data_IF_767077471792
#
_entry.id   IF_767077471792
#
_cell.length_a   1.000
_cell.length_b   1.000
_cell.length_c   1.000
_cell.angle_alpha   90.00
_cell.angle_beta   90.00
_cell.angle_gamma   90.00
#
_symmetry.space_group_name_H-M   'P 1'
#
loop_
_entity.id
_entity.type
_entity.pdbx_description
1 polymer ?
#
# COMPACT_ATOMS: atom_id res chain seq x y z
N UNK A 1 1.03 17.05 70.40
CA UNK A 1 0.47 18.34 68.81
C UNK A 1 2.20 18.41 67.69
N UNK A 2 1.68 17.57 66.69
CA UNK A 2 3.41 17.75 65.90
C UNK A 2 2.92 18.79 64.86
N UNK A 3 2.84 19.66 64.31
CA UNK A 3 2.89 20.55 63.08
C UNK A 3 4.05 20.32 62.30
N UNK A 4 3.88 19.08 61.45
CA UNK A 4 4.62 19.04 60.02
C UNK A 4 4.32 20.31 58.99
N UNK A 5 5.30 21.53 58.89
CA UNK A 5 4.87 22.17 57.72
C UNK A 5 5.80 21.60 56.63
N UNK A 6 4.96 20.63 54.98
CA UNK A 6 5.28 20.33 54.00
C UNK A 6 6.14 21.51 52.96
N UNK A 7 6.97 20.62 52.36
CA UNK A 7 8.03 21.07 51.52
C UNK A 7 6.85 21.42 50.30
N UNK A 8 7.66 22.34 49.70
CA UNK A 8 6.77 23.19 48.67
C UNK A 8 7.15 21.99 47.17
N UNK A 9 6.01 21.99 46.48
CA UNK A 9 6.17 20.83 45.26
C UNK A 9 6.87 21.46 44.22
N UNK A 10 8.01 21.24 44.45
CA UNK A 10 9.23 20.70 43.74
C UNK A 10 9.33 19.30 42.91
N UNK A 11 8.66 19.25 41.99
CA UNK A 11 8.10 17.55 41.49
C UNK A 11 7.33 17.64 40.25
N UNK A 12 6.90 18.46 39.57
CA UNK A 12 6.17 18.67 38.38
C UNK A 12 7.32 19.22 37.40
N UNK A 13 8.83 19.11 37.38
CA UNK A 13 9.28 19.63 36.23
C UNK A 13 10.71 18.55 35.18
N UNK A 14 10.72 17.80 35.96
CA UNK A 14 11.53 16.72 35.36
C UNK A 14 10.67 15.34 34.43
N UNK A 15 9.96 15.70 33.98
CA UNK A 15 8.35 15.21 33.63
C UNK A 15 8.78 15.58 32.12
N UNK A 16 9.42 16.43 31.55
CA UNK A 16 9.54 17.54 30.49
C UNK A 16 10.21 16.87 28.97
N UNK A 17 11.29 16.11 29.58
CA UNK A 17 12.23 15.22 28.91
C UNK A 17 11.95 14.09 27.95
N UNK A 18 10.89 13.16 28.47
CA UNK A 18 10.68 12.02 27.68
C UNK A 18 9.51 12.22 26.97
N UNK A 19 9.26 13.64 26.42
CA UNK A 19 8.01 13.53 25.48
C UNK A 19 8.69 14.73 24.35
N UNK A 20 9.89 14.20 23.99
CA UNK A 20 10.92 14.64 23.10
C UNK A 20 10.80 14.00 22.01
N UNK A 21 11.16 12.33 22.54
CA UNK A 21 10.92 11.31 21.05
C UNK A 21 9.59 11.38 20.39
N UNK A 22 8.19 11.75 20.95
CA UNK A 22 6.83 11.37 20.53
C UNK A 22 6.90 12.72 18.82
N UNK A 23 7.48 13.42 19.26
CA UNK A 23 7.50 14.60 18.48
C UNK A 23 8.81 15.06 17.36
N UNK A 24 10.13 14.14 17.47
CA UNK A 24 11.06 14.10 16.77
C UNK A 24 11.30 13.56 15.86
N UNK A 25 11.89 13.93 14.73
CA UNK A 25 12.20 14.08 13.52
C UNK A 25 12.35 12.37 13.26
N UNK A 26 13.48 12.20 13.60
CA UNK A 26 13.62 10.13 14.20
C UNK A 26 12.36 9.57 14.36
N UNK A 27 11.45 9.89 15.25
CA UNK A 27 10.17 9.16 15.12
C UNK A 27 9.68 9.03 14.08
N UNK A 28 9.34 10.08 13.35
CA UNK A 28 9.02 10.03 12.00
C UNK A 28 10.02 8.85 11.20
N UNK A 29 11.22 9.40 11.38
CA UNK A 29 12.26 8.77 9.77
C UNK A 29 11.92 7.24 10.57
N UNK A 30 11.74 6.55 11.43
CA UNK A 30 11.55 4.99 12.23
C UNK A 30 10.32 4.88 11.34
N UNK A 31 9.17 5.70 11.54
CA UNK A 31 7.57 5.56 10.89
C UNK A 31 8.16 4.80 9.52
N UNK A 32 8.59 5.78 8.66
CA UNK A 32 9.00 5.75 7.66
C UNK A 32 9.45 4.70 6.91
N UNK A 33 10.74 4.41 7.86
CA UNK A 33 11.62 2.91 7.05
C UNK A 33 11.30 1.66 7.70
N UNK A 34 10.17 1.72 8.90
CA UNK A 34 9.89 0.65 9.10
C UNK A 34 8.72 -0.54 8.48
N UNK A 35 8.13 0.94 8.06
CA UNK A 35 6.70 0.58 7.17
C UNK A 35 7.49 0.63 5.55
N UNK A 36 8.11 1.03 4.97
CA UNK A 36 8.71 1.19 3.54
C UNK A 36 9.54 -0.69 3.46
N UNK A 37 10.18 -1.06 4.26
CA UNK A 37 11.18 -2.13 4.02
C UNK A 37 10.31 -3.18 3.18
N UNK A 38 9.18 -3.73 3.70
CA UNK A 38 8.43 -4.77 3.04
C UNK A 38 8.23 -4.36 1.48
N UNK A 39 7.28 -3.37 1.63
CA UNK A 39 6.79 -2.44 0.07
C UNK A 39 8.30 -2.63 -0.67
N UNK A 40 9.28 -1.46 -0.73
CA UNK A 40 10.44 -1.60 -1.35
C UNK A 40 10.76 -3.11 -1.58
N UNK A 41 11.18 -4.02 -0.68
CA UNK A 41 11.53 -5.15 -0.91
C UNK A 41 10.77 -6.01 -2.20
N UNK A 42 9.96 -5.63 -2.32
CA UNK A 42 8.45 -6.49 -3.18
C UNK A 42 8.80 -6.05 -4.70
N UNK A 43 8.81 -4.04 -4.40
CA UNK A 43 9.11 -3.38 -6.24
C UNK A 43 10.45 -3.48 -6.79
N UNK A 44 11.56 -3.38 -5.60
CA UNK A 44 12.83 -3.94 -5.96
C UNK A 44 13.15 -5.17 -7.09
N UNK A 45 11.86 -6.38 -6.18
CA UNK A 45 12.53 -7.39 -7.39
C UNK A 45 11.23 -7.38 -8.37
N UNK A 46 10.70 -6.91 -8.75
CA UNK A 46 9.87 -7.10 -10.29
C UNK A 46 10.66 -7.22 -10.98
N UNK A 47 11.57 -6.06 -11.52
CA UNK A 47 12.38 -5.53 -13.02
C UNK A 47 13.23 -7.29 -12.86
N UNK A 48 13.53 -7.87 -12.26
CA UNK A 48 14.50 -8.99 -12.31
C UNK A 48 13.92 -10.36 -12.25
N UNK A 49 12.38 -10.26 -12.15
CA UNK A 49 11.54 -11.27 -12.43
C UNK A 49 12.18 -12.53 -14.05
N UNK A 50 12.14 -11.33 -14.93
CA UNK A 50 12.36 -12.15 -16.20
C UNK A 50 13.58 -13.25 -15.96
N UNK A 51 14.86 -12.79 -15.39
CA UNK A 51 15.89 -12.84 -15.34
C UNK A 51 16.03 -13.95 -14.00
N UNK A 52 15.25 -14.28 -13.29
CA UNK A 52 14.90 -15.22 -12.37
C UNK A 52 14.40 -16.52 -12.67
N UNK A 53 13.26 -15.98 -13.50
CA UNK A 53 12.80 -17.22 -14.23
C UNK A 53 14.21 -17.83 -15.17
N UNK A 54 14.76 -17.05 -15.87
CA UNK A 54 15.86 -17.79 -16.92
C UNK A 54 17.14 -18.46 -15.85
N UNK A 55 17.21 -17.82 -15.12
CA UNK A 55 18.27 -18.13 -14.03
C UNK A 55 18.36 -19.25 -13.25
N UNK A 56 17.33 -19.68 -12.76
CA UNK A 56 16.69 -20.59 -13.12
C UNK A 56 15.78 -22.16 -13.72
N UNK A 57 15.89 -21.78 -14.52
CA UNK A 57 15.61 -22.64 -15.61
C UNK A 57 13.76 -22.99 -15.69
N UNK A 58 13.13 -22.12 -15.08
CA UNK A 58 11.66 -22.64 -14.19
C UNK A 58 10.94 -21.61 -14.99
N UNK A 59 9.76 -22.65 -15.36
CA UNK A 59 8.23 -21.42 -16.21
C UNK A 59 8.60 -20.21 -15.53
N UNK A 60 7.75 -18.49 -16.03
CA UNK A 60 7.44 -17.18 -15.74
C UNK A 60 6.72 -17.43 -14.23
N UNK A 61 5.60 -18.92 -14.52
CA UNK A 61 4.52 -18.42 -13.46
C UNK A 61 4.99 -18.67 -12.09
N UNK A 62 6.15 -19.84 -12.07
CA UNK A 62 6.59 -20.26 -10.95
C UNK A 62 7.71 -19.12 -10.38
N UNK A 63 8.33 -18.49 -11.23
CA UNK A 63 9.16 -17.16 -11.04
C UNK A 63 8.46 -16.15 -10.04
N UNK A 64 7.14 -15.78 -10.71
CA UNK A 64 5.99 -14.75 -10.13
C UNK A 64 5.63 -15.17 -9.01
N UNK A 65 5.68 -16.62 -8.65
CA UNK A 65 4.94 -16.92 -7.38
C UNK A 65 6.28 -16.32 -6.11
N UNK A 66 7.08 -15.92 -6.34
CA UNK A 66 8.54 -14.70 -5.28
C UNK A 66 7.50 -13.52 -4.98
N UNK A 67 7.21 -12.88 -5.62
CA UNK A 67 6.10 -11.48 -5.94
C UNK A 67 4.45 -12.44 -5.30
N UNK A 68 3.86 -13.06 -6.04
CA UNK A 68 2.58 -13.21 -5.16
C UNK A 68 2.21 -13.74 -4.17
N UNK A 69 4.03 -14.90 -3.66
CA UNK A 69 3.39 -15.38 -2.31
C UNK A 69 3.92 -14.06 -1.27
N UNK A 70 4.84 -13.38 -1.29
CA UNK A 70 5.37 -11.94 -0.84
C UNK A 70 4.18 -11.27 -0.81
N UNK A 71 3.20 -11.26 -1.47
CA UNK A 71 2.04 -10.27 -1.26
C UNK A 71 0.78 -10.97 -0.37
N UNK A 72 1.20 -12.56 0.02
CA UNK A 72 0.39 -13.23 0.60
C UNK A 72 0.68 -13.19 2.03
N UNK A 73 2.42 -13.27 1.92
CA UNK A 73 2.90 -12.90 3.33
C UNK A 73 2.49 -11.62 3.81
N UNK A 74 2.31 -10.14 3.39
CA UNK A 74 2.28 -8.88 3.47
C UNK A 74 0.89 -9.40 3.99
N UNK A 75 -0.24 -9.50 3.38
CA UNK A 75 -2.03 -9.73 3.57
C UNK A 75 -1.82 -10.47 5.26
N UNK A 76 -1.29 -11.67 5.28
CA UNK A 76 -1.54 -12.13 6.88
C UNK A 76 -1.03 -11.76 7.93
N UNK A 77 0.19 -11.17 7.61
CA UNK A 77 0.85 -10.18 8.35
C UNK A 77 -0.08 -9.17 8.66
N UNK A 78 -0.60 -8.47 8.16
CA UNK A 78 -1.55 -7.15 7.80
C UNK A 78 -3.11 -7.78 9.34
N UNK A 79 -3.77 -9.25 9.33
CA UNK A 79 -4.14 -9.73 9.93
C UNK A 79 -3.67 -9.96 11.53
N UNK A 80 -2.18 -10.90 11.20
CA UNK A 80 -2.05 -11.53 12.66
C UNK A 80 -1.28 -10.14 13.32
N UNK A 81 -0.57 -9.34 12.65
CA UNK A 81 0.69 -8.57 13.96
C UNK A 81 -0.29 -7.16 14.53
N UNK A 82 -1.18 -6.72 14.11
CA UNK A 82 -2.19 -5.76 14.98
C UNK A 82 -2.70 -6.74 16.21
N UNK A 83 -3.53 -7.32 16.32
CA UNK A 83 -3.96 -8.16 17.69
C UNK A 83 -2.85 -8.64 18.36
N UNK A 84 -1.62 -9.69 17.55
CA UNK A 84 -0.42 -9.60 18.15
C UNK A 84 0.11 -8.86 19.32
N UNK A 85 0.33 -7.62 18.51
CA UNK A 85 1.45 -6.04 19.28
C UNK A 85 0.30 -5.55 20.17
N UNK A 86 -1.08 -5.91 20.08
CA UNK A 86 -1.78 -5.35 20.87
C UNK A 86 -1.72 -5.35 22.21
N UNK A 87 -1.85 -7.40 22.36
CA UNK A 87 -1.63 -8.67 23.33
C UNK A 87 -0.38 -8.35 23.99
N UNK A 88 1.16 -8.14 23.40
CA UNK A 88 2.02 -8.53 23.65
C UNK A 88 3.16 -7.31 23.84
N UNK A 89 2.75 -6.25 23.44
CA UNK A 89 3.54 -4.77 23.18
C UNK A 89 4.16 -4.37 21.58
N UNK A 90 3.81 -3.33 21.03
CA UNK A 90 4.31 -2.80 19.89
C UNK A 90 5.77 -2.80 19.98
N UNK A 91 6.61 -2.81 20.80
CA UNK A 91 8.22 -3.05 20.42
C UNK A 91 8.59 -4.54 20.05
N UNK A 92 8.31 -5.15 21.18
CA UNK A 92 8.63 -7.40 21.14
C UNK A 92 8.18 -7.81 19.86
N UNK A 93 6.83 -7.09 19.70
CA UNK A 93 6.31 -7.74 18.45
C UNK A 93 6.77 -7.49 16.89
N UNK A 94 7.42 -5.63 16.76
CA UNK A 94 7.84 -5.42 15.82
C UNK A 94 9.04 -5.82 15.60
N UNK A 95 10.02 -5.74 16.98
CA UNK A 95 11.45 -6.21 16.41
C UNK A 95 11.52 -8.15 16.39
N UNK A 96 10.51 -8.80 16.65
CA UNK A 96 10.18 -10.22 16.28
C UNK A 96 10.31 -10.43 14.35
N UNK A 97 9.27 -9.52 13.86
CA UNK A 97 8.62 -9.38 12.97
C UNK A 97 9.67 -9.31 12.02
N UNK A 98 10.65 -7.70 12.44
CA UNK A 98 11.50 -7.74 11.55
C UNK A 98 12.98 -8.46 11.60
N UNK A 99 13.09 -9.11 13.28
CA UNK A 99 14.32 -10.33 12.78
C UNK A 99 13.91 -11.16 11.91
N UNK A 100 12.67 -11.68 11.78
CA UNK A 100 12.37 -12.61 10.90
C UNK A 100 12.29 -12.28 9.93
N UNK A 101 12.28 -10.90 9.16
CA UNK A 101 12.75 -10.41 8.15
C UNK A 101 14.16 -10.50 7.98
N UNK A 102 14.73 -10.33 8.58
CA UNK A 102 16.65 -10.82 8.41
C UNK A 102 16.62 -11.98 8.40
N UNK A 103 16.35 -12.48 8.85
CA UNK A 103 16.71 -14.18 8.69
C UNK A 103 16.08 -14.94 8.01
N UNK A 104 15.07 -14.68 7.35
CA UNK A 104 14.27 -14.90 6.02
C UNK A 104 15.18 -14.44 4.88
N UNK A 105 15.54 -12.91 5.07
CA UNK A 105 16.26 -11.86 3.81
C UNK A 105 17.92 -12.86 4.23
N UNK A 106 18.10 -13.32 4.74
CA UNK A 106 19.62 -13.72 4.36
C UNK A 106 19.14 -15.66 3.96
N UNK A 107 18.38 -15.72 4.38
CA UNK A 107 17.98 -17.14 3.66
C UNK A 107 17.45 -17.19 2.21
N UNK A 108 17.38 -15.90 1.50
CA UNK A 108 16.98 -15.48 0.17
C UNK A 108 18.07 -14.96 -0.19
N UNK A 109 19.13 -14.59 0.27
CA UNK A 109 20.26 -14.81 -0.68
C UNK A 109 21.40 -16.10 -1.02
N UNK A 110 21.34 -16.99 0.24
CA UNK A 110 21.55 -18.26 -0.02
C UNK A 110 20.95 -19.08 -0.77
N UNK A 111 20.10 -18.73 -1.04
CA UNK A 111 18.82 -19.41 -1.58
C UNK A 111 19.58 -19.91 -3.13
N UNK A 112 19.61 -21.56 -3.23
CA UNK A 112 20.63 -21.81 -4.64
C UNK A 112 18.74 -22.72 -5.75
N UNK A 113 17.95 -22.84 -5.27
CA UNK A 113 16.69 -22.95 -5.87
C UNK A 113 15.54 -21.80 -5.40
N UNK A 114 14.52 -22.09 -6.99
CA UNK A 114 13.47 -21.08 -6.29
C UNK A 114 12.67 -21.67 -5.66
N UNK A 115 12.20 -22.44 -5.23
CA UNK A 115 11.88 -22.81 -4.20
C UNK A 115 11.83 -22.41 -2.86
N UNK A 116 13.44 -22.38 -2.43
CA UNK A 116 14.15 -21.78 -1.72
C UNK A 116 13.34 -20.57 -1.02
N UNK A 117 13.71 -19.87 -2.38
CA UNK A 117 13.90 -18.41 -2.49
C UNK A 117 12.30 -17.94 -2.38
N UNK A 118 11.56 -18.63 -3.02
CA UNK A 118 9.74 -18.60 -2.66
C UNK A 118 9.44 -18.31 -1.77
N UNK A 119 9.78 -19.45 -0.49
CA UNK A 119 9.74 -19.63 1.17
C UNK A 119 10.19 -18.68 1.96
N UNK A 120 11.76 -18.08 1.68
CA UNK A 120 12.29 -17.14 2.60
C UNK A 120 11.89 -16.29 2.27
N UNK A 121 11.30 -15.95 0.71
CA UNK A 121 10.53 -14.00 0.14
C UNK A 121 8.99 -14.22 1.39
N UNK A 122 8.52 -15.18 1.32
CA UNK A 122 7.06 -15.34 1.62
C UNK A 122 7.29 -15.07 3.67
N UNK A 123 8.09 -15.31 3.89
CA UNK A 123 8.73 -15.32 5.56
C UNK A 123 9.40 -14.08 5.43
N UNK A 124 9.96 -13.52 4.62
CA UNK A 124 10.63 -12.25 5.12
C UNK A 124 9.50 -10.95 4.78
N UNK A 125 8.27 -11.30 3.34
CA UNK A 125 7.41 -10.53 3.68
C UNK A 125 6.27 -10.15 5.34
N UNK A 126 6.20 -11.63 5.84
CA UNK A 126 5.27 -12.06 6.73
C UNK A 126 5.79 -11.00 8.06
N UNK A 127 7.16 -10.86 8.27
CA UNK A 127 8.37 -10.47 9.23
C UNK A 127 7.83 -8.52 8.88
N UNK A 128 8.73 -8.08 7.43
CA UNK A 128 8.57 -7.17 7.19
C UNK A 128 7.30 -6.05 7.39
N UNK A 129 5.93 -6.66 7.28
CA UNK A 129 4.90 -6.17 6.89
C UNK A 129 4.21 -5.44 8.32
N UNK A 130 5.11 -6.49 9.37
CA UNK A 130 4.70 -5.34 10.72
C UNK A 130 5.05 -4.57 11.10
N UNK A 131 5.83 -3.99 10.17
CA UNK A 131 6.29 -2.17 10.38
C UNK A 131 5.28 -1.31 9.70
N UNK A 132 4.28 -1.69 8.68
CA UNK A 132 2.98 -0.85 7.99
C UNK A 132 2.09 -1.58 9.17
N UNK A 133 1.53 -2.20 9.84
CA UNK A 133 0.47 -2.45 10.87
C UNK A 133 0.80 -1.32 12.22
N UNK A 134 2.01 -1.97 12.97
CA UNK A 134 2.75 -1.23 14.12
C UNK A 134 2.75 0.37 13.60
N UNK A 135 3.47 0.65 12.96
CA UNK A 135 3.56 1.83 12.77
C UNK A 135 2.08 2.51 12.46
N UNK A 136 1.15 2.05 12.10
CA UNK A 136 0.05 3.38 12.06
C UNK A 136 -0.71 3.29 13.20
N UNK A 137 -0.55 1.94 14.13
CA UNK A 137 -0.52 1.68 15.85
C UNK A 137 -0.10 2.95 16.87
N UNK A 138 1.47 2.79 16.37
CA UNK A 138 2.25 3.87 16.95
C UNK A 138 1.66 5.36 16.83
N UNK A 139 1.44 5.46 15.48
CA UNK A 139 0.69 6.91 15.36
C UNK A 139 -0.17 7.28 15.66
N UNK A 140 -1.18 6.40 16.32
CA UNK A 140 -2.53 6.86 16.98
C UNK A 140 -2.24 6.80 18.08
N UNK A 141 -1.39 6.23 19.31
CA UNK A 141 -0.76 6.31 20.40
C UNK A 141 -0.11 6.97 21.21
N UNK A 142 0.73 7.55 19.93
CA UNK A 142 1.83 9.08 20.26
C UNK A 142 0.98 10.45 19.84
N UNK A 143 0.42 10.41 19.14
CA UNK A 143 -0.07 11.49 18.27
C UNK A 143 -2.10 12.65 19.02
N UNK A 144 -1.94 13.22 19.22
CA UNK A 144 -3.65 13.51 18.75
C UNK A 144 -4.47 13.42 17.69
N UNK A 145 -5.34 13.52 18.27
CA UNK A 145 -6.69 13.10 16.84
C UNK A 145 -6.09 13.81 15.60
N UNK A 146 -6.57 14.95 15.72
CA UNK A 146 -6.11 16.32 14.64
C UNK A 146 -4.94 16.07 14.28
N UNK A 147 -3.49 15.37 14.62
CA UNK A 147 -2.80 15.51 13.96
C UNK A 147 -2.10 13.57 13.56
N UNK A 148 -2.88 12.31 13.74
CA UNK A 148 -2.95 11.66 13.71
C UNK A 148 -3.38 10.99 11.78
N UNK A 149 -4.08 12.07 11.67
CA UNK A 149 -4.29 11.92 9.80
C UNK A 149 -3.16 12.65 9.53
N UNK A 150 -2.19 13.85 9.58
CA UNK A 150 -1.38 14.46 8.79
C UNK A 150 0.10 13.35 8.76
N UNK A 151 0.45 12.70 10.20
CA UNK A 151 1.33 12.02 10.27
C UNK A 151 1.58 10.65 9.58
N UNK A 152 -0.28 9.73 9.63
CA UNK A 152 -0.37 8.98 8.43
C UNK A 152 -0.16 9.19 6.76
N UNK A 153 -0.59 10.59 6.37
CA UNK A 153 -0.36 10.95 5.44
C UNK A 153 0.91 11.29 4.78
N UNK A 154 1.78 11.69 6.10
CA UNK A 154 3.48 12.34 5.63
C UNK A 154 4.06 10.62 5.42
N UNK A 155 4.15 9.74 6.01
CA UNK A 155 4.67 8.09 5.87
C UNK A 155 4.37 7.80 4.90
N UNK A 156 2.70 7.75 4.18
CA UNK A 156 2.39 7.51 3.01
C UNK A 156 3.13 8.22 1.87
N UNK A 157 3.25 9.68 1.90
CA UNK A 157 4.21 10.21 0.91
C UNK A 157 5.65 10.15 0.81
N UNK A 158 6.00 9.96 1.97
CA UNK A 158 7.43 9.19 1.82
C UNK A 158 7.51 7.67 1.13
N UNK A 159 6.56 7.10 1.16
CA UNK A 159 6.52 5.35 0.92
C UNK A 159 6.32 5.22 -0.45
N UNK A 160 5.74 6.18 -0.92
CA UNK A 160 5.23 6.54 -2.16
C UNK A 160 6.56 7.26 -3.36
N UNK A 161 7.02 7.97 -2.43
CA UNK A 161 8.22 8.15 -3.40
C UNK A 161 9.54 6.60 -3.47
N UNK A 162 9.62 6.65 -2.12
CA UNK A 162 10.41 5.14 -2.17
C UNK A 162 9.90 3.85 -2.78
N UNK A 163 8.65 4.06 -3.17
CA UNK A 163 8.27 2.34 -3.85
C UNK A 163 8.02 3.03 -5.40
N UNK A 164 8.17 4.74 -6.06
CA UNK A 164 8.45 5.01 -7.26
C UNK A 164 9.58 4.75 -7.50
N UNK A 165 10.66 4.67 -6.77
CA UNK A 165 12.33 5.02 -7.03
C UNK A 165 12.38 3.57 -7.08
N UNK A 166 12.15 2.98 -6.62
CA UNK A 166 12.46 1.14 -6.34
C UNK A 166 12.67 0.18 -7.49
N UNK A 167 11.52 -0.05 -8.34
CA UNK A 167 11.68 -0.45 -9.39
C UNK A 167 13.09 0.04 -10.57
N UNK A 168 13.71 0.89 -10.49
CA UNK A 168 14.37 1.65 -11.04
C UNK A 168 15.64 1.56 -10.70
N UNK A 169 15.69 1.66 -9.19
CA UNK A 169 17.26 0.87 -8.17
C UNK A 169 17.47 -0.45 -8.33
N UNK A 170 15.96 -1.48 -8.40
CA UNK A 170 16.26 -2.89 -8.78
C UNK A 170 16.92 -3.59 -10.10
N UNK A 171 16.20 -2.43 -10.73
CA UNK A 171 16.74 -2.74 -12.16
C UNK A 171 18.03 -2.34 -12.42
N UNK A 172 18.59 -1.35 -11.98
CA UNK A 172 19.83 -1.11 -12.48
C UNK A 172 20.96 -1.92 -11.32
N UNK A 173 20.42 -2.73 -10.50
CA UNK A 173 21.19 -3.64 -9.35
C UNK A 173 21.81 -4.89 -10.44
N UNK A 174 20.30 -5.41 -10.84
CA UNK A 174 20.29 -6.51 -11.65
C UNK A 174 20.89 -6.28 -12.85
N UNK A 175 20.90 -5.63 -13.51
CA UNK A 175 21.77 -5.41 -14.77
C UNK A 175 23.50 -5.03 -14.63
N UNK A 176 23.62 -4.34 -13.58
CA UNK A 176 25.06 -3.77 -12.93
C UNK A 176 25.82 -5.17 -12.51
N UNK A 177 24.89 -5.76 -11.37
CA UNK A 177 25.77 -6.79 -10.07
C UNK A 177 24.73 -8.09 -10.07
N UNK A 178 24.12 -8.19 -10.68
CA UNK A 178 23.09 -9.14 -10.99
C UNK A 178 21.99 -9.40 -9.72
N UNK A 179 20.90 -10.11 -10.01
CA UNK A 179 19.55 -9.34 -9.30
C UNK A 179 19.89 -10.60 -7.77
N UNK A 180 20.92 -11.03 -7.65
CA UNK A 180 21.21 -11.20 -5.99
C UNK A 180 21.99 -9.75 -5.33
N UNK A 181 22.15 -8.73 -5.40
CA UNK A 181 22.70 -7.40 -5.40
C UNK A 181 20.93 -7.01 -4.55
N UNK A 182 19.74 -7.51 -4.95
CA UNK A 182 19.03 -6.61 -4.52
C UNK A 182 18.46 -7.15 -3.20
N UNK A 183 18.63 -8.70 -3.34
CA UNK A 183 18.61 -9.39 -1.80
C UNK A 183 19.87 -8.86 -0.57
N UNK A 184 20.95 -9.11 -1.22
CA UNK A 184 22.33 -8.20 -0.15
C UNK A 184 21.38 -6.71 0.27
N UNK A 185 20.92 -6.21 -0.65
CA UNK A 185 20.92 -4.48 -0.23
C UNK A 185 19.22 -4.46 0.43
N UNK A 186 18.46 -5.40 0.40
CA UNK A 186 17.10 -5.49 1.13
C UNK A 186 17.59 -6.09 2.14
N UNK A 187 18.53 -7.03 2.38
CA UNK A 187 18.83 -7.57 3.97
C UNK A 187 19.23 -6.92 4.55
N UNK A 188 20.41 -5.90 4.17
CA UNK A 188 21.38 -4.93 4.86
C UNK A 188 20.73 -3.74 5.06
N UNK A 189 19.65 -3.05 4.71
CA UNK A 189 18.56 -1.99 5.02
C UNK A 189 17.66 -2.78 5.92
N UNK A 190 17.33 -3.79 5.87
CA UNK A 190 16.41 -4.69 7.05
C UNK A 190 17.09 -5.14 8.50
N UNK A 191 18.17 -5.35 8.30
CA UNK A 191 19.42 -5.15 9.47
C UNK A 191 19.40 -3.95 10.28
N UNK A 192 19.92 -3.26 9.11
CA UNK A 192 20.24 -1.67 10.00
C UNK A 192 18.65 -0.63 10.45
N UNK A 193 17.82 -1.07 9.87
CA UNK A 193 16.65 -0.83 9.92
C UNK A 193 16.13 -1.90 11.60
N UNK A 194 16.27 -2.80 11.24
CA UNK A 194 16.10 -3.76 12.60
C UNK A 194 17.08 -3.06 14.00
N UNK A 195 18.21 -3.06 13.85
CA UNK A 195 18.78 -2.56 14.70
C UNK A 195 18.56 -1.01 15.33
N UNK A 196 18.24 -0.27 14.30
CA UNK A 196 17.75 1.02 14.45
C UNK A 196 16.62 1.39 15.47
N UNK A 197 15.48 0.52 15.15
CA UNK A 197 14.34 0.16 16.22
C UNK A 197 14.90 -0.61 17.56
N UNK A 198 15.37 -1.39 17.33
CA UNK A 198 15.89 -2.21 18.81
C UNK A 198 16.90 -1.00 19.15
N UNK A 199 17.38 0.17 18.90
CA UNK A 199 18.10 1.01 20.07
C UNK A 199 17.40 2.18 20.33
N UNK A 200 16.36 2.71 19.29
CA UNK A 200 15.58 4.12 19.76
C UNK A 200 14.24 3.82 20.16
N UNK A 201 13.62 3.00 19.48
CA UNK A 201 12.01 2.36 19.78
C UNK A 201 11.87 2.24 20.98
N UNK A 202 11.04 3.10 21.57
CA UNK A 202 10.57 2.43 23.37
C UNK A 202 9.41 2.02 23.31
N UNK A 203 8.73 0.76 24.17
CA UNK A 203 7.47 0.68 24.36
C UNK A 203 6.65 2.12 24.52
N UNK A 204 5.30 1.96 23.40
CA UNK A 204 4.68 2.90 23.51
C UNK A 204 2.88 2.53 23.30
N UNK A 205 2.47 0.66 23.82
CA UNK A 205 1.31 0.26 24.18
C UNK A 205 0.85 1.25 25.52
N UNK A 206 -0.35 1.78 25.14
CA UNK A 206 -1.03 2.39 26.21
C UNK A 206 -2.09 1.18 26.86
N UNK A 207 -2.08 1.35 28.14
CA UNK A 207 -3.52 0.14 28.69
C UNK A 207 -4.51 0.87 28.55
N UNK A 208 -5.52 0.00 27.32
CA UNK A 208 -6.40 0.20 27.34
C UNK A 208 -7.15 -1.12 27.39
N UNK A 209 -8.61 -0.68 27.87
CA UNK A 209 -9.08 -2.29 28.08
C UNK A 209 -9.93 -2.84 27.08
N UNK A 210 -9.89 -4.11 27.03
CA UNK A 210 -10.95 -5.03 26.07
C UNK A 210 -11.48 -4.68 24.55
N UNK A 211 -10.36 -5.45 24.17
CA UNK A 211 -10.49 -5.32 22.24
C UNK A 211 -11.65 -5.73 21.98
N UNK A 212 -12.50 -4.78 21.20
CA UNK A 212 -13.67 -4.57 20.30
C UNK A 212 -13.52 -6.57 19.12
N UNK A 213 -14.58 -7.13 19.11
CA UNK A 213 -13.97 -8.25 18.60
C UNK A 213 -13.84 -7.73 17.07
N UNK A 214 -12.83 -7.95 16.81
CA UNK A 214 -12.38 -7.50 15.12
C UNK A 214 -13.68 -8.64 14.26
N UNK A 215 -14.01 -9.42 14.74
CA UNK A 215 -14.25 -10.44 14.39
C UNK A 215 -16.11 -9.90 13.84
N UNK A 216 -16.36 -9.31 14.72
CA UNK A 216 -17.97 -8.73 15.00
C UNK A 216 -18.06 -7.51 14.36
N UNK A 217 -16.86 -6.45 14.58
CA UNK A 217 -16.60 -5.44 13.52
C UNK A 217 -16.48 -5.55 12.28
N UNK A 218 -15.84 -6.34 11.79
CA UNK A 218 -15.60 -6.89 10.37
C UNK A 218 -17.14 -7.31 9.66
N UNK A 219 -17.68 -7.99 10.24
CA UNK A 219 -19.15 -8.85 9.94
C UNK A 219 -20.21 -7.37 9.94
N UNK A 220 -20.16 -6.78 10.75
CA UNK A 220 -20.84 -5.38 10.63
C UNK A 220 -20.26 -4.60 9.63
N UNK A 221 -19.65 -4.29 9.29
CA UNK A 221 -18.81 -3.70 8.52
C UNK A 221 -19.58 -4.36 6.86
N UNK A 222 -18.96 -6.01 6.81
CA UNK A 222 -19.40 -6.64 5.53
C UNK A 222 -21.07 -6.50 5.33
N UNK A 223 -21.91 -6.11 5.94
CA UNK A 223 -23.31 -5.65 6.01
C UNK A 223 -23.36 -4.87 5.54
N UNK A 224 -22.67 -4.14 5.35
CA UNK A 224 -22.80 -2.56 4.64
C UNK A 224 -22.48 -1.98 3.44
N UNK A 225 -23.80 -2.17 2.72
CA UNK A 225 -23.38 -2.12 1.76
C UNK A 225 -22.21 -0.96 0.35
N UNK A 226 -22.62 0.00 1.30
CA UNK A 226 -22.01 1.17 0.72
C UNK A 226 -20.23 1.30 1.30
N UNK A 227 -20.08 0.09 2.61
CA UNK A 227 -18.45 -0.56 3.08
C UNK A 227 -18.16 -1.25 1.79
N UNK A 228 -19.11 -2.11 1.44
CA UNK A 228 -18.69 -3.40 0.35
C UNK A 228 -18.58 -2.89 -1.16
N UNK A 229 -19.10 -1.51 -1.48
CA UNK A 229 -19.27 -0.77 -2.89
C UNK A 229 -17.31 -0.01 -2.68
N UNK A 230 -17.21 0.72 -1.59
CA UNK A 230 -16.12 1.69 -1.34
C UNK A 230 -14.77 0.77 -1.23
N UNK A 231 -15.06 -0.51 -0.93
CA UNK A 231 -13.74 -1.34 -0.21
C UNK A 231 -14.20 -1.93 -1.53
N UNK A 232 -14.74 -2.85 -2.26
CA UNK A 232 -14.40 -3.12 -3.49
C UNK A 232 -14.02 -1.97 -4.89
N UNK A 233 -14.40 -0.97 -5.42
CA UNK A 233 -13.88 0.03 -6.16
C UNK A 233 -12.04 0.40 -5.69
N UNK A 234 -11.63 0.48 -4.24
CA UNK A 234 -10.42 0.65 -4.35
C UNK A 234 -9.64 -1.07 -4.41
N UNK A 235 -10.19 -1.87 -3.74
CA UNK A 235 -9.53 -2.90 -4.42
C UNK A 235 -9.23 -3.40 -5.54
N UNK A 236 -10.44 -3.31 -6.21
CA UNK A 236 -10.53 -3.45 -7.92
C UNK A 236 -9.36 -2.24 -8.58
N UNK A 237 -9.25 -0.68 -8.58
CA UNK A 237 -8.78 -0.21 -8.33
C UNK A 237 -6.99 -0.12 -8.97
N UNK A 238 -6.77 -0.80 -7.22
CA UNK A 238 -5.28 -1.30 -6.83
C UNK A 238 -4.99 -2.64 -8.00
N UNK A 239 -5.99 -3.45 -8.05
CA UNK A 239 -5.52 -4.36 -9.18
C UNK A 239 -4.67 -4.26 -10.62
N UNK A 240 -5.21 -3.27 -11.01
CA UNK A 240 -4.66 -2.95 -12.25
C UNK A 240 -2.76 -2.39 -11.99
N UNK A 241 -2.72 -1.91 -10.83
CA UNK A 241 -0.78 -1.94 -10.75
C UNK A 241 -0.68 -3.37 -10.76
N UNK A 242 -1.25 -4.40 -9.52
CA UNK A 242 -0.78 -5.60 -9.45
C UNK A 242 -0.34 -6.48 -10.95
N UNK A 243 -1.48 -6.24 -11.77
CA UNK A 243 -1.31 -6.83 -12.75
C UNK A 243 -0.55 -6.58 -13.95
N UNK A 244 -0.05 -5.04 -13.98
CA UNK A 244 1.13 -4.51 -14.88
C UNK A 244 2.13 -4.62 -13.90
N UNK A 245 2.53 -5.13 -12.50
CA UNK A 245 3.67 -5.35 -12.13
C UNK A 245 3.73 -6.97 -12.84
N UNK A 246 2.88 -7.84 -12.81
CA UNK A 246 3.04 -9.08 -12.67
C UNK A 246 3.40 -9.32 -14.42
N UNK A 247 2.90 -8.80 -14.91
CA UNK A 247 2.72 -8.99 -16.76
C UNK A 247 3.94 -7.62 -17.05
N UNK A 248 4.08 -6.65 -16.64
CA UNK A 248 5.30 -5.59 -17.45
C UNK A 248 6.70 -6.32 -17.90
N UNK A 249 6.99 -6.54 -16.78
CA UNK A 249 8.60 -7.06 -16.98
C UNK A 249 8.74 -8.19 -18.10
N UNK A 250 7.77 -8.62 -17.95
CA UNK A 250 7.71 -10.04 -19.11
C UNK A 250 8.03 -9.04 -20.62
N UNK A 251 6.90 -8.53 -20.83
CA UNK A 251 6.52 -8.10 -21.93
C UNK A 251 7.97 -6.71 -22.15
N UNK A 252 8.59 -5.99 -21.51
CA UNK A 252 9.50 -5.27 -21.71
C UNK A 252 10.80 -6.28 -21.82
N UNK A 253 11.45 -7.05 -20.92
CA UNK A 253 12.52 -7.67 -20.76
C UNK A 253 12.33 -9.07 -22.12
N UNK A 254 11.28 -9.99 -21.65
CA UNK A 254 11.08 -10.75 -23.16
C UNK A 254 11.08 -10.68 -24.11
N UNK A 255 9.57 -9.74 -24.67
CA UNK A 255 9.22 -9.48 -25.85
C UNK A 255 10.02 -8.15 -26.67
N UNK A 256 9.99 -7.39 -25.67
CA UNK A 256 10.62 -5.95 -26.28
C UNK A 256 12.33 -6.17 -26.35
N UNK A 257 13.07 -7.03 -25.56
CA UNK A 257 14.60 -7.27 -25.25
C UNK A 257 15.07 -6.47 -25.15
N UNK A 258 14.23 -5.56 -23.72
CA UNK A 258 14.61 -4.50 -23.11
C UNK A 258 15.34 -4.65 -21.75
N UNK A 259 16.12 -3.91 -20.85
CA UNK A 259 16.91 -4.18 -20.07
C UNK A 259 16.24 -4.16 -18.79
N UNK A 260 15.92 -5.14 -17.69
CA UNK A 260 15.28 -4.54 -16.63
C UNK A 260 15.60 -3.38 -15.98
N UNK A 261 16.63 -2.76 -16.11
CA UNK A 261 16.92 -0.91 -15.80
C UNK A 261 16.02 -0.19 -16.85
N UNK A 262 15.94 -0.58 -17.87
CA UNK A 262 15.03 0.34 -18.69
C UNK A 262 13.26 0.14 -17.75
N UNK A 263 13.01 -0.96 -18.01
CA UNK A 263 11.68 -1.25 -17.22
C UNK A 263 11.32 -0.88 -15.89
N UNK A 264 12.32 -0.86 -15.10
CA UNK A 264 12.66 0.25 -14.06
C UNK A 264 11.71 1.28 -13.52
N UNK A 265 12.81 1.99 -15.06
CA UNK A 265 12.86 3.59 -15.32
C UNK A 265 11.36 4.03 -15.73
N UNK A 266 10.86 3.14 -16.69
CA UNK A 266 9.69 3.19 -17.16
C UNK A 266 8.64 3.00 -16.01
N UNK A 267 8.51 2.11 -14.89
CA UNK A 267 8.07 2.24 -14.00
C UNK A 267 7.70 3.03 -13.17
N UNK A 268 9.04 3.51 -12.61
CA UNK A 268 9.18 4.93 -11.77
C UNK A 268 8.22 5.77 -12.19
N UNK A 269 8.38 6.23 -13.82
CA UNK A 269 7.30 7.16 -14.61
C UNK A 269 6.26 7.22 -13.88
N UNK A 270 5.43 5.70 -14.32
CA UNK A 270 4.30 5.12 -13.48
C UNK A 270 3.77 5.65 -12.16
N UNK A 271 4.48 5.40 -11.30
CA UNK A 271 4.95 5.79 -10.04
C UNK A 271 4.73 7.44 -9.76
N UNK A 272 5.25 8.14 -10.79
CA UNK A 272 5.20 9.57 -10.70
C UNK A 272 4.09 10.00 -11.60
N UNK A 273 3.17 9.24 -12.19
CA UNK A 273 1.40 9.69 -12.32
C UNK A 273 0.79 9.49 -11.51
N UNK A 274 0.77 8.32 -10.24
CA UNK A 274 0.08 7.98 -9.46
C UNK A 274 0.34 9.26 -8.22
N UNK A 275 1.69 9.86 -8.00
CA UNK A 275 2.07 10.91 -7.50
C UNK A 275 1.27 12.55 -7.85
N UNK A 276 1.44 12.32 -9.33
CA UNK A 276 0.66 13.60 -9.51
C UNK A 276 -0.69 13.59 -8.84
N UNK A 277 -1.28 12.66 -9.71
CA UNK A 277 -2.65 11.81 -8.88
C UNK A 277 -3.15 11.95 -7.70
N UNK A 278 -2.22 11.67 -6.87
CA UNK A 278 -2.53 12.27 -5.27
C UNK A 278 -2.03 13.58 -5.09
N UNK A 279 -1.35 14.30 -5.68
CA UNK A 279 -1.48 15.98 -5.46
C UNK A 279 -2.58 16.65 -5.82
N UNK A 280 -3.42 16.12 -7.23
CA UNK A 280 -4.72 16.66 -7.77
C UNK A 280 -5.81 16.45 -7.26
N UNK A 281 -5.32 14.99 -6.40
CA UNK A 281 -7.22 14.95 -5.56
C UNK A 281 -7.08 15.94 -4.38
N UNK A 282 -5.89 15.63 -3.61
CA UNK A 282 -5.78 16.65 -2.37
C UNK A 282 -6.19 18.18 -3.05
N UNK A 283 -5.65 18.70 -3.94
CA UNK A 283 -6.19 19.85 -4.60
C UNK A 283 -7.77 20.26 -4.81
N UNK A 284 -7.95 18.91 -5.39
CA UNK A 284 -9.51 19.17 -5.69
C UNK A 284 -10.49 18.62 -4.51
N UNK A 285 -9.84 17.75 -3.34
CA UNK A 285 -11.07 17.22 -2.40
C UNK A 285 -11.43 18.26 -1.19
N UNK A 286 -11.28 19.65 -1.07
CA UNK A 286 -12.16 20.53 -1.16
C UNK A 286 -13.16 21.23 -1.96
N UNK A 287 -13.14 20.87 -3.30
CA UNK A 287 -13.62 21.94 -3.73
C UNK A 287 -15.16 20.82 -4.48
N UNK A 288 -15.07 19.24 -4.24
CA UNK A 288 -15.21 18.41 -4.90
C UNK A 288 -15.92 17.09 -4.05
N UNK A 289 -17.16 16.70 -3.94
CA UNK A 289 -17.31 15.54 -3.23
C UNK A 289 -16.77 14.72 -3.66
N UNK A 290 -16.74 13.61 -2.50
CA UNK A 290 -16.01 12.28 -2.50
C UNK A 290 -16.32 11.66 -4.21
N UNK A 291 -17.60 11.31 -4.06
CA UNK A 291 -18.43 10.23 -5.17
C UNK A 291 -17.71 11.23 -7.14
N UNK A 292 -18.07 12.59 -6.94
CA UNK A 292 -17.12 13.42 -8.19
C UNK A 292 -15.93 13.06 -8.10
N UNK A 293 -14.93 12.80 -7.08
CA UNK A 293 -13.84 12.15 -7.60
C UNK A 293 -13.44 11.06 -7.86
N UNK A 294 -13.95 10.28 -7.35
CA UNK A 294 -14.48 8.39 -7.66
C UNK A 294 -14.86 8.21 -9.27
N UNK A 295 -15.99 8.99 -9.96
CA UNK A 295 -15.87 9.53 -11.41
C UNK A 295 -15.36 9.83 -12.24
N UNK A 296 -14.87 11.06 -11.83
CA UNK A 296 -13.60 11.05 -12.29
C UNK A 296 -12.40 10.78 -12.82
N UNK A 297 -11.97 9.59 -11.92
CA UNK A 297 -10.86 8.85 -11.54
C UNK A 297 -11.47 7.65 -12.33
N UNK A 298 -12.81 6.86 -12.61
CA UNK A 298 -12.81 6.11 -12.89
C UNK A 298 -13.00 5.87 -14.82
N UNK A 299 -13.56 7.30 -15.01
CA UNK A 299 -13.60 7.73 -16.74
C UNK A 299 -12.49 7.94 -17.33
N UNK A 300 -11.14 8.57 -16.29
CA UNK A 300 -9.93 8.36 -17.05
C UNK A 300 -9.16 7.13 -16.85
N UNK A 301 -10.05 6.30 -15.89
CA UNK A 301 -9.31 4.96 -16.13
C UNK A 301 -9.44 4.19 -17.10
N UNK A 302 -10.84 4.21 -17.53
CA UNK A 302 -11.72 3.21 -18.45
C UNK A 302 -10.71 3.90 -19.61
N UNK A 303 -10.65 5.35 -19.53
CA UNK A 303 -10.50 5.75 -21.42
C UNK A 303 -8.72 5.73 -21.18
N UNK A 304 -8.05 5.97 -20.25
CA UNK A 304 -6.64 5.19 -19.98
C UNK A 304 -6.54 3.69 -20.97
N UNK A 305 -6.80 3.27 -19.85
CA UNK A 305 -6.64 1.64 -20.48
C UNK A 305 -7.57 1.09 -21.43
N UNK A 306 -8.83 1.61 -22.45
CA UNK A 306 -9.29 2.19 -23.39
C UNK A 306 -8.22 2.11 -24.72
N UNK A 307 -7.83 3.40 -24.42
CA UNK A 307 -6.51 3.52 -25.56
C UNK A 307 -5.18 2.86 -25.26
N UNK A 308 -5.26 2.41 -24.51
CA UNK A 308 -4.27 1.27 -24.63
C UNK A 308 -4.03 0.16 -25.37
N UNK A 309 -5.57 0.24 -24.82
CA UNK A 309 -6.16 -1.52 -25.53
C UNK A 309 -5.86 -1.29 -27.19
N UNK A 310 -6.59 -0.17 -27.82
CA UNK A 310 -6.32 0.39 -28.87
C UNK A 310 -5.60 0.21 -29.46
N UNK A 311 -4.26 0.64 -29.29
CA UNK A 311 -3.19 0.97 -29.50
C UNK A 311 -2.05 -0.51 -28.95
N UNK A 312 -2.35 -1.32 -28.23
CA UNK A 312 -1.77 -2.65 -28.74
C UNK A 312 -2.57 -3.20 -29.51
N UNK A 313 -3.76 -3.09 -30.35
CA UNK A 313 -4.39 -3.64 -30.92
C UNK A 313 -3.71 -3.18 -32.44
N UNK A 314 -3.29 -1.68 -32.35
CA UNK A 314 -2.87 -1.03 -33.60
C UNK A 314 -1.39 -1.72 -34.20
N UNK A 315 -0.59 -2.33 -32.70
CA UNK A 315 0.53 -2.81 -32.69
C UNK A 315 1.86 -1.58 -32.68
N UNK A 316 0.86 -0.28 -32.24
CA UNK A 316 2.13 0.48 -31.45
C UNK A 316 2.85 0.16 -30.54
N UNK A 317 2.08 -0.52 -29.46
CA UNK A 317 2.64 -1.24 -28.27
C UNK A 317 3.93 -1.86 -28.00
N UNK A 318 4.85 -1.99 -28.90
CA UNK A 318 5.93 -2.51 -29.53
C UNK A 318 7.04 -1.52 -28.45
N UNK A 319 7.02 -0.52 -28.86
CA UNK A 319 7.75 0.98 -28.03
C UNK A 319 7.25 0.92 -26.27
N UNK A 320 8.40 0.91 -25.69
CA UNK A 320 8.08 1.05 -24.04
C UNK A 320 7.49 2.32 -24.10
N UNK A 321 7.49 3.49 -24.75
CA UNK A 321 6.66 5.05 -24.84
C UNK A 321 4.86 4.94 -24.66
N UNK A 322 4.38 4.22 -25.49
CA UNK A 322 3.09 4.41 -25.49
C UNK A 322 2.59 3.36 -24.47
N UNK A 323 3.22 2.66 -24.04
CA UNK A 323 2.33 1.15 -23.14
C UNK A 323 2.42 1.83 -22.09
N UNK A 324 3.84 2.21 -21.36
CA UNK A 324 3.40 3.45 -19.95
C UNK A 324 3.25 4.93 -20.05
N UNK A 325 3.07 5.16 -21.34
CA UNK A 325 2.53 6.53 -21.57
C UNK A 325 1.04 6.95 -20.79
N UNK A 326 0.00 6.01 -21.59
CA UNK A 326 -0.90 5.04 -21.49
C UNK A 326 -1.43 4.60 -19.88
N UNK A 327 -0.51 3.94 -19.28
CA UNK A 327 -0.24 3.38 -17.72
C UNK A 327 -0.24 4.33 -16.90
N UNK A 328 0.73 5.77 -17.48
CA UNK A 328 0.47 6.74 -16.55
C UNK A 328 -0.82 7.52 -16.65
N UNK A 329 -1.67 7.36 -17.49
CA UNK A 329 -2.97 8.23 -17.36
C UNK A 329 -3.77 7.69 -16.57
N UNK A 330 -3.72 5.49 -16.17
CA UNK A 330 -4.39 4.70 -15.53
C UNK A 330 -3.79 5.39 -14.08
N UNK A 331 -2.41 5.30 -14.30
CA UNK A 331 -2.09 5.33 -12.67
C UNK A 331 -2.54 7.06 -12.02
N UNK A 332 -2.51 8.08 -12.89
CA UNK A 332 -3.44 9.52 -12.29
C UNK A 332 -4.60 9.08 -12.18
N UNK A 333 -5.34 7.97 -12.55
CA UNK A 333 -6.49 7.93 -12.20
C UNK A 333 -7.02 7.35 -10.97
N UNK A 334 -6.15 6.23 -10.95
CA UNK A 334 -5.68 5.37 -9.43
C UNK A 334 -6.00 5.87 -8.16
N UNK A 335 -5.01 7.28 -7.99
CA UNK A 335 -5.14 7.45 -7.35
C UNK A 335 -6.23 8.58 -7.32
N UNK A 336 -6.98 9.10 -7.70
CA UNK A 336 -8.47 9.46 -7.39
C UNK A 336 -8.83 8.81 -6.82
N UNK A 337 -9.14 7.50 -7.57
CA UNK A 337 -10.27 6.13 -7.05
C UNK A 337 -9.57 5.99 -5.65
N UNK A 338 -8.37 5.43 -5.58
CA UNK A 338 -8.19 4.64 -4.87
C UNK A 338 -8.34 5.53 -2.99
N UNK A 339 -7.44 6.82 -3.26
CA UNK A 339 -7.70 7.61 -2.14
C UNK A 339 -8.71 8.15 -1.23
N UNK A 340 -10.16 8.35 -2.65
CA UNK A 340 -11.09 8.98 -2.40
C UNK A 340 -12.50 7.38 -1.77
N UNK A 341 -11.80 6.43 -2.60
CA UNK A 341 -12.87 4.89 -1.97
C UNK A 341 -12.30 4.25 -0.61
N UNK A 342 -11.08 4.61 -0.17
CA UNK A 342 -10.65 4.31 1.05
C UNK A 342 -11.14 5.43 1.75
N UNK A 343 -11.16 6.34 1.67
CA UNK A 343 -11.49 7.38 2.81
C UNK A 343 -13.53 7.38 2.89
N UNK A 344 -13.76 7.01 1.56
CA UNK A 344 -15.26 6.68 2.04
C UNK A 344 -15.82 5.70 2.59
N UNK A 345 -14.97 4.19 2.59
CA UNK A 345 -14.75 2.95 3.10
C UNK A 345 -14.89 3.23 4.65
N UNK A 346 -13.99 4.27 5.11
CA UNK A 346 -13.31 4.10 6.60
C UNK A 346 -14.39 5.05 6.72
N UNK A 347 -15.04 6.36 6.28
CA UNK A 347 -15.98 7.41 7.16
C UNK A 347 -17.43 6.56 7.42
N UNK A 348 -17.75 5.14 7.11
CA UNK A 348 -19.40 4.69 7.41
C UNK A 348 -19.06 4.01 8.49
N UNK A 349 -17.92 3.41 9.55
CA UNK A 349 -17.79 3.70 10.55
C UNK A 349 -16.67 3.90 11.36
N UNK A 350 -16.25 5.26 11.36
CA UNK A 350 -15.17 5.94 12.40
C UNK A 350 -15.01 4.76 13.25
N UNK A 351 -15.36 4.25 14.26
CA UNK A 351 -15.28 3.67 15.74
C UNK A 351 -14.33 2.12 15.19
N UNK A 352 -14.87 1.43 14.11
CA UNK A 352 -13.92 0.53 13.83
C UNK A 352 -12.93 0.37 12.28
N UNK A 353 -12.75 1.60 12.31
CA UNK A 353 -11.52 2.11 11.14
C UNK A 353 -10.37 1.41 11.00
N UNK A 354 -9.59 1.02 12.35
CA UNK A 354 -8.64 -0.11 12.06
C UNK A 354 -8.90 -1.33 11.54
N UNK A 355 -10.44 -2.26 11.95
CA UNK A 355 -10.31 -3.23 11.45
C UNK A 355 -10.81 -3.11 9.71
N UNK A 356 -11.46 -1.87 9.22
CA UNK A 356 -11.40 -1.80 8.28
C UNK A 356 -10.55 -1.47 7.62
N UNK A 357 -9.37 -0.61 7.72
CA UNK A 357 -8.35 -0.63 6.82
C UNK A 357 -7.37 -2.04 6.99
N UNK A 358 -7.21 -2.57 8.09
CA UNK A 358 -6.20 -4.29 7.79
C UNK A 358 -7.41 -4.80 6.77
N UNK A 359 -8.86 -5.00 6.71
CA UNK A 359 -9.62 -6.09 5.54
C UNK A 359 -9.11 -5.44 4.48
N UNK A 360 -9.14 -3.80 4.32
CA UNK A 360 -9.11 -3.61 3.09
C UNK A 360 -7.59 -3.89 2.54
N UNK A 361 -6.44 -3.97 3.57
CA UNK A 361 -5.37 -4.24 3.13
C UNK A 361 -5.17 -5.66 2.57
N UNK A 362 -5.69 -6.32 3.74
CA UNK A 362 -5.74 -8.12 3.53
C UNK A 362 -6.25 -8.16 1.86
N UNK A 363 -7.81 -7.53 1.82
CA UNK A 363 -8.11 -7.77 0.65
C UNK A 363 -7.26 -7.78 -0.48
N UNK A 364 -6.45 -6.19 -0.45
CA UNK A 364 -5.73 -5.44 -1.52
C UNK A 364 -4.81 -6.64 -2.23
N UNK A 365 -4.12 -6.71 -0.79
CA UNK A 365 -2.94 -8.42 -1.02
C UNK A 365 -3.32 -9.51 -1.65
N UNK A 366 -4.22 -10.07 -1.08
CA UNK A 366 -4.83 -11.42 -1.43
C UNK A 366 -5.08 -11.52 -3.00
N UNK A 367 -6.33 -10.51 -3.14
CA UNK A 367 -6.39 -10.85 -4.39
C UNK A 367 -4.99 -10.19 -5.36
N UNK A 368 -4.49 -9.22 -4.79
CA UNK A 368 -3.03 -8.25 -5.82
C UNK A 368 -2.34 -9.84 -5.73
N UNK A 369 -1.98 -10.55 -5.17
CA UNK A 369 -1.09 -11.94 -5.51
C UNK A 369 -2.09 -13.12 -6.62
N UNK A 370 -3.53 -12.75 -6.48
CA UNK A 370 -3.96 -13.70 -7.50
C UNK A 370 -3.98 -13.05 -9.34
N UNK A 371 -4.13 -11.68 -9.16
CA UNK A 371 -3.97 -11.02 -10.23
C UNK A 371 -2.74 -10.88 -10.31
N UNK A 372 -1.48 -10.78 -9.87
CA UNK A 372 -0.13 -10.39 -10.28
C UNK A 372 -0.08 -11.89 -10.96
N UNK A 373 -0.09 -13.13 -10.79
CA UNK A 373 0.67 -14.17 -11.15
C UNK A 373 -0.37 -13.98 -11.95
N UNK A 374 -2.03 -13.60 -12.55
CA UNK A 374 -2.16 -13.69 -13.77
C UNK A 374 -1.85 -12.84 -14.78
N UNK A 375 -1.20 -11.55 -14.16
CA UNK A 375 -0.91 -10.57 -14.65
C UNK A 375 0.49 -11.15 -15.60
N UNK A 376 1.25 -12.30 -15.33
CA UNK A 376 2.53 -12.70 -15.35
C UNK A 376 2.17 -13.83 -16.37
N UNK A 377 1.46 -14.52 -16.37
CA UNK A 377 0.90 -15.47 -17.07
C UNK A 377 0.12 -14.73 -18.48
N UNK A 378 -0.39 -13.62 -18.60
CA UNK A 378 -1.01 -13.16 -19.67
C UNK A 378 0.59 -12.43 -20.54
N UNK A 379 1.62 -11.69 -20.05
CA UNK A 379 2.60 -10.67 -20.08
C UNK A 379 3.47 -11.71 -20.67
N UNK A 380 3.84 -12.83 -20.33
CA UNK A 380 4.89 -14.02 -20.22
C UNK A 380 4.43 -15.34 -21.37
N UNK A 381 3.36 -15.50 -21.35
CA UNK A 381 3.33 -16.54 -22.47
C UNK A 381 2.50 -16.33 -24.04
N UNK A 382 2.23 -15.06 -23.83
CA UNK A 382 1.93 -14.19 -25.24
C UNK A 382 3.04 -13.59 -25.83
N UNK A 383 2.79 -13.67 -27.42
CA UNK A 383 3.74 -12.22 -28.08
C UNK A 383 3.39 -11.23 -28.02
N UNK A 384 2.40 -11.05 -27.27
CA UNK A 384 1.91 -9.56 -27.60
C UNK A 384 1.28 -8.96 -26.52
N UNK A 385 1.17 -7.42 -26.39
CA UNK A 385 0.94 -6.97 -25.19
C UNK A 385 -0.72 -7.09 -25.18
N UNK A 386 -1.65 -7.47 -26.34
CA UNK A 386 -3.32 -7.47 -25.60
C UNK A 386 -3.60 -8.47 -24.65
N UNK A 387 -3.59 -9.84 -24.27
CA UNK A 387 -3.62 -9.80 -23.44
C UNK A 387 -3.74 -9.41 -21.88
N UNK A 388 -2.37 -9.11 -21.69
CA UNK A 388 -2.67 -7.79 -20.24
C UNK A 388 -3.34 -6.71 -20.80
N UNK A 389 -3.10 -5.74 -21.48
CA UNK A 389 -3.81 -4.76 -21.77
C UNK A 389 -5.40 -4.75 -21.85
N UNK A 390 -6.35 -5.97 -21.95
CA UNK A 390 -7.50 -6.31 -22.29
C UNK A 390 -7.91 -6.72 -20.64
N UNK A 391 -7.03 -7.10 -20.12
CA UNK A 391 -7.18 -7.56 -18.48
C UNK A 391 -7.16 -6.47 -17.70
N UNK A 392 -6.14 -5.43 -18.05
CA UNK A 392 -6.49 -4.03 -17.85
C UNK A 392 -7.75 -3.13 -17.73
N UNK A 393 -8.22 -3.15 -19.10
CA UNK A 393 -9.53 -2.71 -19.15
C UNK A 393 -10.52 -3.14 -18.74
N UNK A 394 -10.89 -4.58 -18.83
CA UNK A 394 -11.75 -5.14 -17.90
C UNK A 394 -12.02 -4.87 -16.33
N UNK A 395 -10.86 -4.77 -16.02
CA UNK A 395 -10.35 -4.86 -14.77
C UNK A 395 -10.75 -3.08 -14.26
N UNK A 396 -10.89 -2.25 -15.23
CA UNK A 396 -11.28 -1.00 -15.14
C UNK A 396 -12.60 -0.63 -15.36
N UNK A 397 -13.52 -1.33 -16.07
CA UNK A 397 -14.41 -1.48 -16.49
C UNK A 397 -15.92 -2.06 -15.27
N UNK A 398 -15.14 -3.49 -14.34
CA UNK A 398 -15.55 -4.11 -13.10
C UNK A 398 -15.48 -2.95 -12.03
N UNK A 399 -14.33 -2.21 -12.12
CA UNK A 399 -14.45 -1.13 -11.06
C UNK A 399 -14.92 -0.12 -11.22
N UNK A 400 -15.64 0.82 -12.38
CA UNK A 400 -16.94 1.65 -12.86
C UNK A 400 -18.00 0.69 -12.31
N UNK A 401 -18.49 -0.52 -13.27
CA UNK A 401 -19.96 -1.13 -12.67
C UNK A 401 -19.85 -1.46 -11.13
N UNK A 402 -18.87 -2.01 -10.31
CA UNK A 402 -19.05 -1.59 -8.92
C UNK A 402 -18.88 -0.20 -7.97
N UNK A 403 -19.47 0.94 -8.64
CA UNK A 403 -19.52 2.07 -8.48
C UNK A 403 -20.84 2.35 -8.71
N UNK A 404 -21.34 2.04 -9.96
CA UNK A 404 -22.92 1.65 -10.69
C UNK A 404 -23.59 0.99 -9.64
N UNK A 405 -23.43 0.12 -9.58
CA UNK A 405 -24.49 -1.54 -9.14
C UNK A 405 -24.32 -1.03 -7.09
N UNK A 406 -22.97 -1.00 -6.73
CA UNK A 406 -22.98 -1.39 -5.66
C UNK A 406 -23.03 -0.40 -4.82
N UNK A 407 -22.28 0.62 -4.96
CA UNK A 407 -22.39 2.30 -3.86
C UNK A 407 -24.00 2.51 -3.84
N UNK A 408 -24.46 2.85 -3.23
CA UNK A 408 -25.84 3.48 -2.73
C UNK A 408 -25.54 4.86 -3.12
N UNK A 409 -26.28 5.31 -4.53
CA UNK A 409 -26.19 6.78 -4.79
C UNK A 409 -26.58 7.20 -3.36
N UNK A 410 -26.21 8.26 -2.80
CA UNK A 410 -26.87 9.27 -1.84
C UNK A 410 -27.98 9.83 -2.48
N UNK A 411 -29.11 9.89 -3.42
CA UNK A 411 -30.26 10.69 -3.40
C UNK A 411 -30.31 11.52 -1.75
N UNK A 412 -29.56 12.90 -1.68
CA UNK A 412 -30.14 13.52 -0.68
C UNK A 412 -31.18 14.37 -1.60
N UNK A 413 -32.23 13.81 -1.33
CA UNK A 413 -33.39 14.12 -1.39
C UNK A 413 -33.45 15.30 -0.57
N UNK A 414 -32.96 16.86 -0.69
CA UNK A 414 -32.91 17.94 0.16
C UNK A 414 -34.47 18.02 0.20
N UNK A 415 -35.23 17.28 1.50
CA UNK A 415 -36.09 17.74 1.55
C UNK A 415 -36.79 19.24 1.92
N UNK A 416 -37.60 19.48 1.99
CA UNK A 416 -38.01 20.66 2.09
C UNK A 416 -37.85 21.59 3.18
N UNK A 417 -38.07 20.41 4.35
CA UNK A 417 -37.14 20.44 5.93
C UNK A 417 -35.84 20.95 5.80
N UNK A 418 -35.17 20.43 5.35
CA UNK A 418 -33.73 20.45 5.42
C UNK A 418 -32.95 21.97 4.65
N UNK A 419 -34.13 22.63 3.97
CA UNK A 419 -33.82 23.66 3.25
C UNK A 419 -34.35 24.89 4.17
N UNK A 420 -35.41 24.21 4.74
CA UNK A 420 -36.05 25.48 6.14
C UNK A 420 -35.48 25.55 7.01
N UNK A 421 -34.95 24.25 7.45
CA UNK A 421 -33.79 24.43 9.00
C UNK A 421 -32.55 24.69 8.49
N UNK A 422 -32.18 24.92 7.63
CA UNK A 422 -30.74 25.69 6.32
C UNK A 422 -31.03 27.43 6.60
N UNK A 423 -31.89 27.57 6.66
CA UNK A 423 -32.91 29.22 6.58
C UNK A 423 -33.45 29.65 7.49
N UNK A 424 -33.87 28.81 8.85
CA UNK A 424 -33.97 29.05 10.11
C UNK A 424 -32.63 29.38 10.73
N UNK A 425 -31.49 28.59 10.68
CA UNK A 425 -30.38 28.96 10.99
C UNK A 425 -29.91 29.89 10.99
N UNK A 426 -29.59 30.06 9.52
CA UNK A 426 -29.17 31.58 8.82
C UNK A 426 -30.23 33.09 9.12
N UNK A 427 -31.40 33.12 9.40
CA UNK A 427 -31.68 33.72 9.96
C UNK A 427 -31.86 34.00 11.76
N UNK A 428 -31.55 33.13 12.38
CA UNK A 428 -31.11 33.15 13.84
C UNK A 428 -29.91 33.61 13.71
N UNK A 429 -28.88 33.75 12.86
CA UNK A 429 -27.79 34.23 12.80
C UNK A 429 -27.45 35.60 12.05
N UNK A 430 -28.44 36.17 11.93
CA UNK A 430 -28.64 37.62 11.61
C UNK A 430 -29.07 38.45 12.54
#
# INVERSE_FOLDING_TARGET
MHGVMGKPPGAAQDNIKDNNIATSKVMLLMLVVMTGVAPISLYMLVPALPVLATTFGRDIGIAQMTVSLYMVGIALSQLIMGPLSDKFGRRPVLLAGLGLMVVAGIGSVFAETLPQLIAARFFQALGGASGMVISRAIIRDLYPRERVGAMISLVVAALMIAQMVSPLTGGLLETTFGWRAILYLITAASLITTIFIALALPETRRDRADSSSFRGDLGRLMRSRAFVGYLLCQVLASQIIFAFAGGGPYIVVTQMGRSSAEYGAWFAMTGFGYFIGNLLCVRFAPRLSLEKLIWFGLALQVGGSLLNLIWSFAGLNQAPLWLFGTQMIVMVANAFVMANSAAGAISIRPEAAGTASGAMGFLQQGMGSLISQFGAYLGGHSTTTLPLTSALFAISLACACTMIFVVPRRNVVVSQELIAQAEEDEQGMM
#
